data_IF_610110251791
#
_entry.id   IF_610110251791
#
_cell.length_a   1.000
_cell.length_b   1.000
_cell.length_c   1.000
_cell.angle_alpha   90.00
_cell.angle_beta   90.00
_cell.angle_gamma   90.00
#
_symmetry.space_group_name_H-M   'P 1'
#
loop_
_entity.id
_entity.type
_entity.pdbx_description
1 polymer ?
#
# COMPACT_ATOMS: atom_id res chain seq x y z
N UNK A 1 1.55 -6.62 -12.82
CA UNK A 1 1.32 -5.13 -11.36
C UNK A 1 0.59 -4.39 -12.03
N UNK A 2 0.06 -3.95 -11.53
CA UNK A 2 -0.68 -3.01 -12.26
C UNK A 2 -2.74 -2.95 -11.28
N UNK A 3 -3.57 -2.66 -12.15
CA UNK A 3 -5.11 -2.63 -11.79
C UNK A 3 -5.55 -4.40 -10.94
N UNK A 4 -4.52 -4.58 -11.57
CA UNK A 4 -4.62 -6.42 -11.56
C UNK A 4 -4.16 -7.26 -10.29
N UNK A 5 -3.70 -6.14 -9.21
CA UNK A 5 -3.05 -6.22 -8.43
C UNK A 5 -1.76 -6.12 -7.83
N UNK A 6 -1.06 -6.46 -6.45
CA UNK A 6 0.23 -6.22 -6.72
C UNK A 6 0.73 -6.58 -4.99
N UNK A 7 2.20 -6.55 -4.86
CA UNK A 7 2.26 -6.64 -3.09
C UNK A 7 3.30 -5.41 -2.84
N UNK A 8 3.17 -5.13 -1.26
CA UNK A 8 3.66 -3.90 -0.82
C UNK A 8 5.21 -3.82 -1.07
N UNK A 9 5.21 -5.02 -0.71
CA UNK A 9 7.41 -5.07 -0.28
C UNK A 9 7.71 -4.74 -2.16
N UNK A 10 7.30 -5.55 -2.96
CA UNK A 10 7.42 -5.11 -4.47
C UNK A 10 7.69 -3.59 -4.45
N UNK A 11 6.66 -3.13 -4.10
CA UNK A 11 6.25 -1.36 -4.01
C UNK A 11 7.35 -0.50 -3.95
N UNK A 12 7.94 -1.04 -2.18
CA UNK A 12 8.72 -0.79 -1.29
C UNK A 12 10.38 -0.75 -2.21
N UNK A 13 10.50 -1.98 -2.65
CA UNK A 13 11.76 -2.21 -3.48
C UNK A 13 11.78 -1.95 -5.17
N UNK A 14 10.89 -1.34 -5.96
CA UNK A 14 11.25 -0.22 -7.06
C UNK A 14 11.44 0.87 -6.27
N UNK A 15 10.24 1.32 -5.58
CA UNK A 15 10.62 2.72 -5.60
C UNK A 15 12.06 2.99 -4.50
N UNK A 16 12.67 2.02 -3.92
CA UNK A 16 14.24 2.32 -3.84
C UNK A 16 15.59 2.09 -4.85
N UNK A 17 14.97 0.69 -5.57
CA UNK A 17 15.68 1.07 -6.98
C UNK A 17 15.46 1.92 -8.24
N UNK A 18 14.38 2.79 -7.78
CA UNK A 18 13.86 3.65 -9.11
C UNK A 18 13.78 4.72 -8.53
N UNK A 19 14.86 5.26 -7.05
CA UNK A 19 15.61 6.66 -6.60
C UNK A 19 13.99 7.25 -6.15
N UNK A 20 12.74 7.13 -5.56
CA UNK A 20 11.65 7.63 -5.46
C UNK A 20 10.82 7.35 -6.22
N UNK A 21 9.58 7.74 -5.74
CA UNK A 21 8.11 7.84 -5.98
C UNK A 21 7.82 9.42 -6.97
N UNK A 22 7.44 9.79 -7.93
CA UNK A 22 7.01 11.39 -7.83
C UNK A 22 5.57 11.55 -6.63
N UNK A 23 5.37 13.01 -6.80
CA UNK A 23 4.30 13.57 -6.29
C UNK A 23 2.90 13.30 -6.59
N UNK A 24 1.54 12.87 -6.44
CA UNK A 24 0.77 13.16 -6.57
C UNK A 24 0.28 14.39 -7.89
N UNK A 25 0.69 15.32 -7.76
CA UNK A 25 0.58 16.28 -8.69
C UNK A 25 1.72 16.31 -10.08
N UNK A 26 2.83 16.01 -9.98
CA UNK A 26 3.49 15.37 -10.81
C UNK A 26 3.24 14.03 -11.73
N UNK A 27 2.58 13.38 -10.90
CA UNK A 27 1.62 11.89 -11.30
C UNK A 27 0.46 11.67 -11.10
N UNK A 28 -0.69 12.62 -11.61
CA UNK A 28 -2.46 12.25 -11.04
C UNK A 28 -2.74 10.76 -11.69
N UNK A 29 -3.07 10.44 -10.24
CA UNK A 29 -4.08 8.79 -9.92
C UNK A 29 -5.09 9.19 -11.43
N UNK A 30 -4.72 8.29 -12.82
CA UNK A 30 -6.31 8.12 -13.41
C UNK A 30 -6.63 6.85 -13.53
N UNK A 31 -6.17 5.68 -12.93
CA UNK A 31 -6.76 4.43 -13.11
C UNK A 31 -8.07 4.38 -12.32
N UNK A 32 -8.48 5.11 -11.40
CA UNK A 32 -9.53 5.19 -11.08
C UNK A 32 -10.66 5.54 -11.73
N UNK A 33 -10.26 6.25 -13.10
CA UNK A 33 -11.74 6.59 -13.63
C UNK A 33 -11.44 6.01 -15.30
N UNK A 34 -10.21 5.47 -15.48
CA UNK A 34 -9.88 4.53 -16.65
C UNK A 34 -10.01 3.23 -16.46
N UNK A 35 -9.96 2.39 -15.26
CA UNK A 35 -10.23 1.41 -14.99
C UNK A 35 -8.98 0.43 -15.70
N UNK A 36 -7.73 0.90 -15.97
CA UNK A 36 -7.15 0.65 -16.78
C UNK A 36 -5.59 1.41 -16.65
N UNK A 37 -4.74 0.72 -16.88
CA UNK A 37 -3.38 0.61 -16.09
C UNK A 37 -2.96 1.47 -17.63
N UNK A 38 -1.98 2.45 -17.86
CA UNK A 38 -1.24 3.79 -18.64
C UNK A 38 0.07 2.93 -18.74
N UNK A 39 0.61 3.61 -19.50
CA UNK A 39 2.30 3.56 -19.79
C UNK A 39 2.48 4.15 -18.99
N UNK A 40 3.83 3.82 -18.66
CA UNK A 40 4.57 4.35 -17.75
C UNK A 40 5.74 5.67 -18.52
N UNK A 41 5.24 6.51 -17.88
CA UNK A 41 5.77 7.98 -17.85
C UNK A 41 7.29 7.82 -16.91
N UNK A 42 8.21 7.76 -17.79
CA UNK A 42 9.67 7.61 -16.89
C UNK A 42 10.46 9.34 -16.81
N UNK A 43 9.98 10.25 -17.56
CA UNK A 43 10.28 11.53 -17.37
C UNK A 43 9.63 12.52 -16.29
N UNK A 44 9.11 11.84 -15.51
CA UNK A 44 8.56 12.28 -14.19
C UNK A 44 9.65 12.78 -12.82
N UNK A 45 9.51 14.04 -12.28
CA UNK A 45 10.58 14.18 -11.39
C UNK A 45 9.83 13.39 -9.99
N UNK A 46 11.18 12.83 -9.68
CA UNK A 46 10.98 12.14 -8.40
C UNK A 46 11.41 12.44 -7.07
N UNK A 47 11.01 12.02 -6.04
CA UNK A 47 11.34 12.56 -4.93
C UNK A 47 11.97 11.16 -4.16
N UNK A 48 13.48 11.18 -3.94
CA UNK A 48 14.21 10.21 -3.23
C UNK A 48 14.04 10.14 -2.13
N UNK A 49 13.39 10.98 -1.13
CA UNK A 49 13.04 10.90 -0.03
C UNK A 49 11.68 9.90 0.25
N UNK A 50 10.89 10.47 -1.19
CA UNK A 50 9.87 8.86 -0.82
C UNK A 50 9.93 7.89 -1.06
N UNK A 51 11.12 7.41 -1.34
CA UNK A 51 11.75 5.91 -1.42
C UNK A 51 12.50 5.76 0.13
N UNK A 52 11.20 4.06 0.41
CA UNK A 52 11.78 3.64 1.83
C UNK A 52 13.67 3.67 1.93
N UNK A 53 14.27 3.81 2.67
CA UNK A 53 15.67 3.03 2.68
C UNK A 53 16.21 1.64 2.89
N UNK A 54 14.80 1.13 3.34
CA UNK A 54 14.85 -0.51 3.43
C UNK A 54 13.26 -0.47 3.98
N UNK A 55 12.83 -1.85 4.00
CA UNK A 55 11.64 -2.28 4.39
C UNK A 55 11.92 -3.66 4.90
N UNK A 56 11.14 -4.16 5.88
CA UNK A 56 11.05 -5.51 6.97
C UNK A 56 9.47 -6.17 6.97
N UNK A 57 9.47 -7.35 6.87
CA UNK A 57 8.36 -7.39 7.30
C UNK A 57 7.88 -7.82 8.88
N UNK A 58 6.78 -7.63 9.49
CA UNK A 58 6.77 -7.76 10.73
C UNK A 58 6.19 -9.26 10.94
N UNK A 59 6.67 -9.61 12.12
CA UNK A 59 6.68 -11.16 12.43
C UNK A 59 4.95 -11.60 11.78
N UNK A 60 4.53 -12.16 10.91
CA UNK A 60 3.71 -12.89 10.60
C UNK A 60 2.64 -13.49 12.13
N UNK A 61 1.24 -13.16 11.86
CA UNK A 61 0.39 -13.60 13.41
C UNK A 61 0.57 -13.05 14.97
N UNK A 62 1.59 -11.88 14.34
CA UNK A 62 1.71 -11.18 16.24
C UNK A 62 1.93 -9.87 16.58
N UNK A 63 0.09 -10.38 17.43
CA UNK A 63 -0.15 -8.69 17.62
C UNK A 63 0.88 -8.03 18.54
N UNK A 64 1.56 -8.31 18.93
CA UNK A 64 2.71 -7.76 20.01
C UNK A 64 3.88 -7.17 19.35
N UNK A 65 3.72 -7.96 18.12
CA UNK A 65 4.64 -7.64 16.61
C UNK A 65 4.43 -6.36 16.01
N UNK A 66 3.38 -6.34 15.94
CA UNK A 66 2.46 -5.11 14.77
C UNK A 66 1.88 -4.00 15.94
N UNK A 67 2.15 -4.83 16.66
CA UNK A 67 1.94 -3.14 17.84
C UNK A 67 3.09 -2.68 17.82
N UNK A 68 3.98 -3.12 17.97
CA UNK A 68 5.37 -2.71 18.35
C UNK A 68 5.99 -1.71 17.02
N UNK A 69 5.54 -2.25 15.94
CA UNK A 69 5.84 -1.53 14.75
C UNK A 69 5.02 -0.38 14.08
N UNK A 70 3.82 -0.48 14.81
CA UNK A 70 2.82 0.47 14.84
C UNK A 70 3.49 1.64 15.66
N UNK A 71 3.92 1.61 16.66
CA UNK A 71 4.27 2.74 17.53
C UNK A 71 5.13 3.41 16.82
N UNK A 72 6.21 2.82 15.65
CA UNK A 72 7.18 3.56 15.29
C UNK A 72 6.90 4.40 14.05
N UNK A 73 5.93 3.65 13.47
CA UNK A 73 5.41 4.21 11.56
C UNK A 73 4.75 3.81 11.30
N UNK A 74 3.33 3.77 10.37
CA UNK A 74 2.61 3.13 9.43
C UNK A 74 3.02 2.07 9.04
N UNK A 75 2.59 1.36 9.03
CA UNK A 75 2.84 -0.12 8.58
C UNK A 75 1.76 -0.23 7.16
N UNK A 76 2.18 -0.92 6.28
CA UNK A 76 1.63 -1.29 5.45
C UNK A 76 1.06 -2.89 5.69
N UNK A 77 -0.04 -3.37 5.19
CA UNK A 77 -1.04 -4.25 5.93
C UNK A 77 -2.03 -5.27 4.90
N UNK A 78 -2.07 -5.99 4.35
CA UNK A 78 -3.11 -7.10 3.31
C UNK A 78 -4.56 -7.40 4.74
N UNK A 79 -5.93 -7.27 4.23
CA UNK A 79 -6.53 -7.75 5.09
C UNK A 79 -7.42 -8.37 3.86
N UNK A 80 -8.37 -9.09 4.27
CA UNK A 80 -9.70 -9.91 3.42
C UNK A 80 -10.53 -8.78 3.28
N UNK A 81 -10.71 -7.36 2.37
CA UNK A 81 -12.04 -6.47 2.40
C UNK A 81 -13.17 -7.13 1.49
N UNK A 82 -13.33 -8.28 0.92
CA UNK A 82 -14.53 -8.71 -0.12
C UNK A 82 -15.64 -9.01 0.43
N UNK A 83 -15.92 -8.77 2.06
CA UNK A 83 -17.29 -9.18 2.44
C UNK A 83 -17.95 -8.01 2.70
N UNK A 84 -19.31 -8.32 2.74
CA UNK A 84 -20.31 -7.11 2.43
C UNK A 84 -20.46 -6.80 3.90
N UNK A 85 -19.75 -7.17 4.85
CA UNK A 85 -19.57 -6.43 6.43
C UNK A 85 -18.79 -5.02 5.89
N UNK A 86 -17.65 -5.75 5.48
CA UNK A 86 -16.42 -4.24 5.29
C UNK A 86 -16.73 -3.47 4.58
N UNK A 87 -17.56 -3.85 3.23
CA UNK A 87 -17.84 -2.67 2.32
C UNK A 87 -18.71 -1.88 2.81
N UNK A 88 -19.88 -2.09 3.73
CA UNK A 88 -20.61 -1.38 4.22
C UNK A 88 -20.56 -1.05 5.62
N UNK A 89 -19.31 -0.85 6.14
CA UNK A 89 -19.30 -0.40 7.60
C UNK A 89 -19.26 0.59 7.46
N UNK A 90 -19.04 1.33 8.55
CA UNK A 90 -19.34 3.28 8.35
C UNK A 90 -18.36 3.47 9.52
N UNK A 91 -18.54 3.03 11.05
CA UNK A 91 -18.39 3.40 12.29
C UNK A 91 -18.23 2.74 13.70
N UNK A 92 -17.44 3.18 14.34
CA UNK A 92 -17.47 1.73 15.63
C UNK A 92 -15.75 1.00 15.45
N UNK A 93 -15.70 -0.09 16.41
CA UNK A 93 -14.87 -1.16 16.05
C UNK A 93 -15.44 -1.80 15.65
N UNK A 94 -14.97 -2.63 14.14
CA UNK A 94 -14.91 -3.74 12.97
C UNK A 94 -14.94 -4.52 14.01
N UNK A 95 -15.90 -5.53 14.69
CA UNK A 95 -15.93 -6.98 14.91
C UNK A 95 -16.97 -8.16 14.20
N UNK A 96 -17.34 -7.77 12.92
CA UNK A 96 -17.71 -9.21 11.89
C UNK A 96 -16.84 -9.87 11.47
N UNK A 97 -17.01 -11.13 11.27
CA UNK A 97 -16.49 -12.36 11.00
C UNK A 97 -15.75 -12.04 9.85
N UNK A 98 -14.49 -12.35 9.46
CA UNK A 98 -13.43 -12.14 8.54
C UNK A 98 -12.33 -13.27 8.32
N UNK A 99 -12.35 -13.65 6.64
CA UNK A 99 -10.79 -14.77 6.73
C UNK A 99 -10.76 -15.92 7.24
N UNK A 100 -9.68 -15.88 7.01
CA UNK A 100 -8.97 -17.71 8.06
C UNK A 100 -7.58 -16.84 8.38
#
# INVERSE_FOLDING_TARGET
>A
MGCNGGLMDSAFDWATKWGGVATEGDYPYTSGKTQARGTCNTSVKKDAGAAPKSHTDVQKNSDSAMMSALAQQPVSIAIQADQAAFQLYKSGVFTADCGT
#
